data_IF_432122338239
#
_entry.id   IF_432122338239
#
_cell.length_a   1.000
_cell.length_b   1.000
_cell.length_c   1.000
_cell.angle_alpha   90.00
_cell.angle_beta   90.00
_cell.angle_gamma   90.00
#
_symmetry.space_group_name_H-M   'P 1'
#
loop_
_entity.id
_entity.type
_entity.pdbx_description
1 polymer ?
#
# COMPACT_ATOMS: atom_id res chain seq x y z
N UNK A 1 -2.32 -11.07 -11.34
CA UNK A 1 -3.56 -11.73 -11.75
C UNK A 1 -2.88 -12.39 -13.11
N UNK A 2 -2.01 -11.92 -14.35
CA UNK A 2 -2.26 -13.23 -15.61
C UNK A 2 -1.18 -14.02 -15.51
N UNK A 3 -0.46 -14.43 -14.37
CA UNK A 3 0.35 -14.66 -13.95
C UNK A 3 -0.27 -16.21 -12.84
N UNK A 4 -1.11 -15.79 -12.35
CA UNK A 4 -1.77 -16.67 -11.10
C UNK A 4 -2.34 -17.93 -11.37
N UNK A 5 -2.18 -18.83 -11.01
CA UNK A 5 -3.18 -20.21 -11.50
C UNK A 5 -4.51 -20.06 -10.67
N UNK A 6 -4.52 -19.42 -9.75
CA UNK A 6 -6.14 -19.43 -8.75
C UNK A 6 -5.78 -18.17 -7.99
N UNK A 7 -7.56 -17.31 -7.75
CA UNK A 7 -7.82 -16.31 -6.55
C UNK A 7 -8.64 -16.71 -5.62
N UNK A 8 -8.04 -16.37 -4.75
CA UNK A 8 -9.17 -16.68 -3.41
C UNK A 8 -9.82 -15.59 -3.43
N UNK A 9 -11.01 -15.73 -3.23
CA UNK A 9 -12.75 -14.84 -3.65
C UNK A 9 -13.38 -15.14 -2.11
N UNK A 10 -12.97 -13.93 -1.19
CA UNK A 10 -14.02 -13.62 -0.25
C UNK A 10 -15.67 -13.33 -0.35
N UNK A 11 -16.54 -14.12 -0.08
CA UNK A 11 -18.04 -14.00 -0.33
C UNK A 11 -18.90 -14.36 1.02
N UNK A 12 -20.00 -13.69 0.95
CA UNK A 12 -20.97 -14.11 2.13
C UNK A 12 -21.09 -14.72 2.81
N UNK A 13 -20.83 -16.04 1.83
CA UNK A 13 -20.78 -17.50 2.55
C UNK A 13 -19.53 -18.42 2.98
N UNK A 14 -18.27 -17.32 2.52
CA UNK A 14 -17.06 -17.61 3.22
C UNK A 14 -15.69 -17.37 2.19
N UNK A 15 -14.93 -18.69 1.97
CA UNK A 15 -13.97 -18.12 1.09
C UNK A 15 -13.92 -19.57 0.01
N UNK A 16 -13.72 -18.90 -1.51
CA UNK A 16 -13.51 -19.87 -2.34
C UNK A 16 -12.20 -19.73 -3.17
N UNK A 17 -11.82 -20.97 -3.69
CA UNK A 17 -10.48 -20.79 -4.76
C UNK A 17 -11.22 -20.68 -6.10
N UNK A 18 -10.43 -20.27 -6.69
CA UNK A 18 -10.96 -19.87 -8.30
C UNK A 18 -10.09 -19.78 -9.03
N UNK A 19 -10.17 -21.30 -10.07
CA UNK A 19 -8.90 -21.00 -11.05
C UNK A 19 -9.05 -20.10 -11.64
N UNK A 20 -7.83 -19.53 -12.52
CA UNK A 20 -7.99 -17.98 -13.31
C UNK A 20 -8.37 -18.79 -14.81
N UNK A 21 -7.90 -19.88 -15.02
CA UNK A 21 -7.92 -20.53 -16.60
C UNK A 21 -9.86 -20.54 -16.84
N UNK A 22 -10.34 -20.61 -15.65
CA UNK A 22 -12.11 -20.48 -15.89
C UNK A 22 -12.52 -19.04 -15.92
N UNK A 23 -11.95 -18.26 -15.56
CA UNK A 23 -12.40 -16.79 -15.84
C UNK A 23 -12.52 -16.08 -16.94
N UNK A 24 -13.46 -15.46 -17.04
CA UNK A 24 -13.07 -14.39 -18.04
C UNK A 24 -12.16 -12.90 -17.95
N UNK A 25 -11.33 -13.12 -18.57
CA UNK A 25 -10.04 -12.02 -18.25
C UNK A 25 -10.31 -11.28 -19.10
N UNK A 26 -9.93 -9.89 -19.15
CA UNK A 26 -9.33 -8.50 -19.60
C UNK A 26 -8.55 -8.22 -19.08
N UNK A 27 -7.75 -7.55 -20.04
CA UNK A 27 -6.33 -7.18 -19.27
C UNK A 27 -6.67 -5.29 -18.86
N UNK A 28 -5.90 -4.99 -17.88
CA UNK A 28 -5.66 -4.31 -17.11
C UNK A 28 -4.90 -3.14 -17.59
N UNK A 29 -4.86 -1.55 -16.38
CA UNK A 29 -4.24 -0.66 -16.53
C UNK A 29 -2.27 -1.21 -16.87
N UNK A 30 -1.90 -2.33 -16.44
CA UNK A 30 -0.41 -2.01 -16.33
C UNK A 30 -0.42 -3.77 -17.17
N UNK A 31 0.88 -3.91 -16.89
CA UNK A 31 0.75 -5.55 -17.99
C UNK A 31 0.78 -6.29 -16.66
N UNK A 32 0.39 -7.89 -16.86
CA UNK A 32 0.41 -8.68 -16.00
C UNK A 32 -0.64 -8.37 -14.98
N UNK A 33 -1.69 -7.16 -15.28
CA UNK A 33 -2.72 -7.13 -14.07
C UNK A 33 -3.97 -7.55 -14.99
N UNK A 34 -4.97 -7.85 -14.93
CA UNK A 34 -6.03 -8.44 -15.61
C UNK A 34 -6.77 -8.06 -14.49
N UNK A 35 -8.58 -7.66 -14.75
CA UNK A 35 -9.58 -8.39 -14.60
C UNK A 35 -10.37 -9.64 -14.75
N UNK A 36 -10.70 -10.05 -13.63
CA UNK A 36 -10.87 -11.70 -13.97
C UNK A 36 -12.62 -11.75 -13.40
N UNK A 37 -13.50 -12.35 -14.14
CA UNK A 37 -14.84 -12.45 -13.97
C UNK A 37 -14.71 -14.12 -13.91
N UNK A 38 -15.92 -14.48 -12.88
CA UNK A 38 -16.45 -15.73 -13.21
C UNK A 38 -17.83 -15.50 -12.80
N UNK A 39 -18.15 -16.58 -13.42
CA UNK A 39 -20.05 -16.66 -13.57
C UNK A 39 -20.57 -17.12 -11.61
N UNK A 40 -21.58 -16.48 -11.42
CA UNK A 40 -22.15 -17.15 -9.92
C UNK A 40 -21.95 -18.51 -9.92
N UNK A 41 -22.24 -19.09 -10.92
CA UNK A 41 -22.23 -20.68 -10.80
C UNK A 41 -20.90 -21.42 -10.40
N UNK A 42 -19.91 -20.76 -11.09
CA UNK A 42 -18.33 -21.10 -10.79
C UNK A 42 -18.25 -20.85 -9.66
N UNK A 43 -18.39 -19.39 -8.93
CA UNK A 43 -18.18 -19.34 -7.92
C UNK A 43 -19.01 -20.21 -6.65
N UNK A 44 -20.00 -20.57 -6.89
CA UNK A 44 -20.82 -21.91 -6.09
C UNK A 44 -20.17 -23.18 -5.94
N UNK A 45 -19.46 -23.27 -7.40
CA UNK A 45 -19.24 -24.71 -7.42
C UNK A 45 -17.88 -24.92 -6.99
N UNK A 46 -16.93 -23.33 -6.85
CA UNK A 46 -15.80 -23.37 -6.28
C UNK A 46 -15.02 -24.56 -5.16
N UNK A 47 -14.53 -24.76 -4.87
CA UNK A 47 -14.22 -25.17 -3.73
C UNK A 47 -13.82 -24.89 -2.45
N UNK A 48 -14.06 -24.69 -1.09
CA UNK A 48 -13.50 -24.32 0.00
C UNK A 48 -12.32 -24.13 0.08
N UNK A 49 -11.14 -23.41 -0.16
CA UNK A 49 -9.79 -23.40 0.81
C UNK A 49 -9.23 -24.74 1.22
N UNK A 50 -8.53 -25.09 1.28
CA UNK A 50 -7.87 -26.23 2.54
C UNK A 50 -7.27 -25.98 3.34
N UNK A 51 -7.54 -24.53 3.62
CA UNK A 51 -6.57 -23.71 4.70
C UNK A 51 -7.74 -23.08 5.87
N UNK A 52 -7.88 -24.05 6.81
CA UNK A 52 -8.58 -23.06 8.15
C UNK A 52 -8.23 -21.89 7.65
N UNK A 53 -8.94 -20.81 7.77
CA UNK A 53 -8.99 -19.16 7.82
C UNK A 53 -9.29 -18.98 8.57
N UNK A 54 -9.09 -18.27 9.98
CA UNK A 54 -9.18 -18.18 11.45
C UNK A 54 -11.09 -17.11 11.08
N UNK A 55 -11.68 -17.52 12.11
CA UNK A 55 -12.95 -16.64 12.05
C UNK A 55 -13.00 -15.35 12.46
N UNK A 56 -13.18 -14.86 11.22
CA UNK A 56 -13.80 -13.22 11.24
C UNK A 56 -12.18 -12.43 10.23
N UNK A 57 -11.40 -13.64 9.54
CA UNK A 57 -10.87 -13.40 8.30
C UNK A 57 -11.29 -12.62 7.29
N UNK A 58 -10.49 -11.49 7.21
CA UNK A 58 -11.33 -10.35 6.51
C UNK A 58 -9.92 -10.47 5.06
N UNK A 59 -10.01 -10.56 3.83
CA UNK A 59 -9.20 -11.05 3.18
C UNK A 59 -8.70 -9.23 2.44
N UNK A 60 -9.31 -8.69 2.58
CA UNK A 60 -9.51 -7.26 2.45
C UNK A 60 -7.93 -6.51 3.23
N UNK A 61 -8.46 -6.88 4.51
CA UNK A 61 -6.85 -6.84 5.46
C UNK A 61 -5.67 -7.50 4.88
N UNK A 62 -5.86 -8.40 4.63
CA UNK A 62 -4.56 -9.13 4.41
C UNK A 62 -4.24 -8.66 2.92
N UNK A 63 -4.73 -8.36 2.18
CA UNK A 63 -4.89 -7.65 0.65
C UNK A 63 -4.12 -6.29 0.72
N UNK A 64 -4.64 -5.48 1.82
CA UNK A 64 -4.21 -4.12 2.19
C UNK A 64 -3.07 -4.20 2.68
N UNK A 65 -2.57 -4.96 3.64
CA UNK A 65 -1.21 -5.09 4.16
C UNK A 65 -0.54 -5.31 3.26
N UNK A 66 -0.27 -6.41 2.52
CA UNK A 66 0.18 -6.74 1.44
C UNK A 66 1.13 -5.32 0.41
N UNK A 67 0.05 -4.30 0.08
CA UNK A 67 -0.40 -3.37 -0.32
C UNK A 67 0.27 -2.17 0.14
N UNK A 68 0.27 -2.03 1.14
CA UNK A 68 0.85 -1.15 2.59
C UNK A 68 2.47 -1.58 1.94
N UNK A 69 2.74 -2.40 2.37
CA UNK A 69 4.56 -2.93 2.13
C UNK A 69 5.13 -2.70 0.58
N UNK A 70 4.41 -2.61 -0.46
CA UNK A 70 4.86 -2.34 -1.34
C UNK A 70 4.01 -0.68 -1.69
N UNK A 71 3.41 -0.41 -1.59
CA UNK A 71 3.72 1.11 -1.28
C UNK A 71 5.15 1.28 -0.84
N UNK A 72 5.48 1.20 0.51
CA UNK A 72 6.02 1.81 1.36
C UNK A 72 7.44 1.83 0.51
N UNK A 73 7.78 0.51 -0.18
CA UNK A 73 9.00 0.03 -1.18
C UNK A 73 9.06 1.21 -2.01
N UNK A 74 7.77 1.11 -3.03
CA UNK A 74 7.98 2.18 -3.82
C UNK A 74 7.98 3.55 -3.44
N UNK A 75 7.40 4.22 -2.56
CA UNK A 75 7.58 5.53 -2.09
C UNK A 75 9.39 5.67 -1.82
N UNK A 76 10.11 4.51 -0.99
CA UNK A 76 11.12 4.79 -0.31
C UNK A 76 12.51 4.65 -1.86
N UNK A 77 11.79 3.64 -2.83
CA UNK A 77 12.49 3.75 -4.40
C UNK A 77 12.29 5.60 -5.00
N UNK A 78 10.71 6.11 -5.22
CA UNK A 78 10.73 7.53 -5.41
C UNK A 78 11.52 8.30 -5.16
N UNK A 79 11.98 8.09 -4.04
CA UNK A 79 12.35 9.24 -2.69
C UNK A 79 13.83 9.13 -3.43
N UNK A 80 14.61 7.61 -3.17
CA UNK A 80 16.12 8.16 -3.55
C UNK A 80 16.71 8.47 -4.87
N UNK A 81 15.76 8.24 -5.59
CA UNK A 81 15.50 8.04 -7.49
C UNK A 81 15.77 9.95 -7.43
N UNK A 82 14.67 10.63 -6.63
CA UNK A 82 14.29 11.91 -6.74
C UNK A 82 15.28 12.70 -5.83
N UNK A 83 16.37 12.15 -4.67
CA UNK A 83 17.38 13.14 -4.28
C UNK A 83 18.69 12.47 -5.54
N UNK A 84 18.71 11.39 -5.72
CA UNK A 84 19.74 10.94 -6.63
C UNK A 84 19.84 12.10 -8.11
N UNK A 85 18.33 12.83 -8.55
CA UNK A 85 18.16 13.56 -9.71
C UNK A 85 18.40 14.77 -9.32
N UNK A 86 17.96 15.16 -7.90
CA UNK A 86 18.13 16.70 -7.45
C UNK A 86 20.10 16.54 -7.31
N UNK A 87 20.88 15.75 -7.06
CA UNK A 87 22.39 15.83 -6.92
C UNK A 87 22.61 15.82 -8.35
N UNK A 88 22.24 14.92 -9.26
CA UNK A 88 23.24 15.01 -10.36
C UNK A 88 22.62 16.19 -11.69
N UNK A 89 21.33 17.18 -11.28
CA UNK A 89 20.78 17.95 -12.60
C UNK A 89 21.40 18.73 -12.23
N UNK A 90 22.00 19.52 -12.78
CA UNK A 90 22.71 20.96 -12.89
C UNK A 90 22.05 21.98 -13.59
N UNK A 91 21.64 23.01 -12.86
CA UNK A 91 21.14 24.06 -13.18
C UNK A 91 21.41 25.40 -12.40
N UNK A 92 21.78 26.65 -13.08
CA UNK A 92 22.04 28.08 -12.59
C UNK A 92 23.36 27.58 -12.12
N UNK A 93 24.56 26.93 -12.89
CA UNK A 93 26.08 26.69 -12.69
C UNK A 93 26.18 25.56 -11.08
N UNK A 94 25.01 25.02 -10.80
CA UNK A 94 25.36 24.19 -9.58
C UNK A 94 24.07 23.34 -9.55
N UNK A 95 24.16 21.50 -8.95
CA UNK A 95 23.06 21.23 -8.70
C UNK A 95 21.57 21.71 -8.03
N UNK A 96 20.61 21.22 -8.88
CA UNK A 96 19.38 21.61 -8.20
C UNK A 96 19.08 21.08 -6.58
N UNK A 97 19.64 20.12 -6.20
CA UNK A 97 19.35 19.97 -4.88
C UNK A 97 20.26 20.89 -3.51
N UNK A 98 20.83 21.91 -4.21
CA UNK A 98 21.38 23.07 -3.67
C UNK A 98 20.58 24.31 -3.44
N UNK A 99 19.33 24.28 -3.98
CA UNK A 99 18.54 25.25 -3.57
C UNK A 99 17.63 24.60 -2.77
N UNK A 100 17.45 26.02 -1.48
CA UNK A 100 16.37 25.90 -0.60
C UNK A 100 15.16 25.43 -1.17
N UNK A 101 14.60 25.81 -2.06
CA UNK A 101 12.98 25.24 -2.56
C UNK A 101 13.06 23.38 -2.99
N UNK A 102 14.40 22.88 -3.55
CA UNK A 102 14.09 21.49 -3.41
C UNK A 102 14.72 20.63 -2.47
N UNK A 103 15.70 21.36 -1.64
CA UNK A 103 15.51 20.79 -0.19
C UNK A 103 14.57 20.92 0.60
N UNK A 104 13.98 22.01 0.79
CA UNK A 104 12.29 21.95 1.50
C UNK A 104 11.52 20.63 0.72
N UNK A 105 11.25 20.62 -0.32
CA UNK A 105 10.73 19.60 -0.82
C UNK A 105 11.31 17.94 -0.53
N UNK A 106 12.41 17.76 -0.47
CA UNK A 106 13.03 16.39 -0.43
C UNK A 106 12.88 16.17 1.49
N UNK A 107 12.86 17.13 1.91
CA UNK A 107 12.60 17.18 3.04
C UNK A 107 11.26 16.73 3.97
N UNK A 108 10.05 17.40 2.96
CA UNK A 108 8.81 16.69 3.66
C UNK A 108 8.25 15.57 2.52
N UNK A 109 9.12 15.11 1.38
CA UNK A 109 8.82 13.83 0.97
C UNK A 109 9.26 12.91 2.23
N UNK A 110 10.93 13.30 2.48
CA UNK A 110 11.79 12.37 3.40
C UNK A 110 10.64 11.81 4.65
N UNK A 111 9.90 13.01 5.45
CA UNK A 111 8.57 12.77 6.34
C UNK A 111 7.92 12.08 5.88
N UNK A 112 7.25 11.88 5.29
CA UNK A 112 5.92 10.90 4.52
C UNK A 112 6.89 9.71 4.18
N UNK A 113 8.05 9.59 3.65
CA UNK A 113 8.28 8.08 3.12
C UNK A 113 8.89 7.32 4.56
N UNK A 114 9.48 8.31 5.70
CA UNK A 114 10.08 7.41 6.95
C UNK A 114 8.36 7.03 7.47
N UNK A 115 7.64 7.62 7.45
CA UNK A 115 6.29 7.77 8.11
C UNK A 115 5.46 6.33 7.69
N UNK A 116 5.50 6.24 6.29
CA UNK A 116 4.83 5.45 5.41
C UNK A 116 5.59 3.97 5.73
N UNK A 117 7.16 4.27 5.74
CA UNK A 117 7.82 3.14 5.95
C UNK A 117 7.66 2.63 7.38
N UNK A 118 7.60 3.49 8.54
CA UNK A 118 7.15 2.53 10.05
C UNK A 118 5.81 2.14 9.93
N UNK A 119 4.55 2.68 9.66
CA UNK A 119 3.50 2.00 9.50
C UNK A 119 3.18 1.26 8.99
N UNK A 120 4.20 0.45 7.70
CA UNK A 120 4.19 -0.19 6.74
C UNK A 120 5.02 -1.48 7.99
N UNK A 121 5.93 -1.31 8.64
CA UNK A 121 6.15 -2.43 9.40
C UNK A 121 5.21 -2.28 10.55
N UNK A 122 5.11 -1.31 10.96
CA UNK A 122 3.52 -1.53 12.34
C UNK A 122 2.54 -2.71 11.42
N UNK A 123 2.24 -2.43 10.04
CA UNK A 123 0.94 -3.22 9.59
C UNK A 123 1.51 -4.62 9.54
N UNK A 124 2.66 -5.05 9.26
CA UNK A 124 3.32 -6.53 9.16
C UNK A 124 3.78 -6.90 10.56
N UNK A 125 3.68 -6.25 11.50
CA UNK A 125 3.88 -6.82 13.07
C UNK A 125 2.56 -7.29 13.46
N UNK A 126 2.95 -8.37 14.32
CA UNK A 126 2.05 -9.53 15.16
C UNK A 126 2.37 -10.85 15.49
N UNK A 127 1.59 -11.43 16.46
CA UNK A 127 2.15 -12.54 17.18
C UNK A 127 1.64 -13.95 16.31
N UNK A 128 0.81 -13.54 15.35
CA UNK A 128 0.11 -14.48 14.35
C UNK A 128 0.70 -14.41 12.64
N UNK A 129 0.04 -15.38 12.17
CA UNK A 129 0.16 -15.66 11.08
C UNK A 129 -0.50 -14.42 10.05
N UNK A 130 -1.19 -13.86 10.66
CA UNK A 130 -2.31 -12.90 9.75
C UNK A 130 -2.30 -11.91 10.57
N UNK A 131 -1.95 -10.56 9.58
CA UNK A 131 -1.89 -9.06 10.46
C UNK A 131 -3.03 -8.80 10.77
N UNK A 132 -2.68 -7.55 12.21
CA UNK A 132 -3.80 -7.11 12.81
C UNK A 132 -4.77 -5.84 11.71
N UNK A 133 -5.87 -6.21 11.78
CA UNK A 133 -6.64 -5.12 11.25
C UNK A 133 -6.38 -3.66 11.72
N UNK A 134 -6.38 -3.45 13.06
CA UNK A 134 -6.23 -1.81 13.18
C UNK A 134 -4.69 -1.40 12.99
N UNK A 135 -3.64 -2.24 12.85
CA UNK A 135 -2.39 -2.01 12.29
C UNK A 135 -2.37 -2.00 10.91
N UNK A 136 -2.93 -2.67 9.93
CA UNK A 136 -3.34 -1.92 8.59
C UNK A 136 -3.71 -1.64 7.98
N UNK A 137 -4.91 -0.64 9.00
CA UNK A 137 -5.39 0.44 8.49
C UNK A 137 -4.60 1.33 8.84
N UNK A 138 -4.21 1.58 10.13
CA UNK A 138 -2.79 2.66 10.17
C UNK A 138 -2.04 2.73 8.86
N UNK A 139 -1.26 1.42 8.54
CA UNK A 139 -0.08 1.22 7.82
C UNK A 139 -1.01 1.47 6.11
N UNK A 140 -2.21 0.84 6.17
CA UNK A 140 -2.80 1.31 4.20
C UNK A 140 -3.11 2.59 4.43
N UNK A 141 -3.48 3.29 5.51
CA UNK A 141 -3.90 4.87 5.34
C UNK A 141 -2.77 5.64 5.14
N UNK A 142 -1.80 5.69 6.04
CA UNK A 142 -0.70 6.36 5.75
C UNK A 142 0.21 6.17 4.70
N UNK A 143 0.79 4.90 3.96
CA UNK A 143 1.03 5.02 2.81
C UNK A 143 0.22 5.21 1.86
N UNK A 144 -0.87 5.13 1.74
CA UNK A 144 -2.15 6.08 0.27
C UNK A 144 -1.98 7.06 0.54
N UNK A 145 -1.95 7.95 1.75
CA UNK A 145 -1.62 9.44 1.64
C UNK A 145 -0.56 9.79 1.21
N UNK A 146 0.88 9.33 1.74
CA UNK A 146 2.33 9.57 1.78
C UNK A 146 2.28 9.46 -0.73
N UNK A 147 1.76 8.37 -0.40
CA UNK A 147 1.90 8.44 -2.38
C UNK A 147 1.31 9.55 -3.14
N UNK A 148 0.62 9.93 -2.80
CA UNK A 148 0.32 11.25 -3.43
C UNK A 148 1.31 12.31 -3.48
N UNK A 149 1.35 12.80 -2.09
CA UNK A 149 2.49 13.92 -1.57
C UNK A 149 3.61 13.51 -2.53
N UNK A 150 4.00 12.38 -2.15
CA UNK A 150 5.27 12.31 -2.69
C UNK A 150 5.60 11.77 -4.50
N UNK A 151 4.31 11.30 -5.01
CA UNK A 151 4.35 11.73 -6.13
C UNK A 151 4.62 12.81 -7.16
N UNK A 152 3.43 13.68 -6.38
CA UNK A 152 3.73 15.10 -6.79
C UNK A 152 4.76 15.61 -6.73
N UNK A 153 5.92 15.61 -5.40
CA UNK A 153 6.48 16.30 -5.19
C UNK A 153 7.79 15.57 -6.15
N UNK A 154 8.16 14.34 -6.02
CA UNK A 154 8.92 13.80 -7.39
C UNK A 154 8.49 14.56 -8.62
N UNK A 155 7.30 14.35 -9.57
CA UNK A 155 7.52 15.27 -10.78
C UNK A 155 7.65 16.40 -10.69
N UNK A 156 7.33 17.06 -9.83
CA UNK A 156 7.96 18.30 -9.53
C UNK A 156 9.27 18.46 -9.41
N UNK A 157 9.96 18.14 -8.84
CA UNK A 157 11.36 18.10 -9.07
C UNK A 157 11.99 17.72 -10.26
N UNK A 158 11.76 16.52 -10.93
CA UNK A 158 12.25 16.29 -12.47
C UNK A 158 11.62 17.03 -13.44
N UNK A 159 10.41 17.86 -13.18
CA UNK A 159 9.91 18.30 -14.12
C UNK A 159 9.99 17.79 -15.36
N UNK A 160 9.83 18.14 -16.23
CA UNK A 160 9.24 17.59 -18.22
C UNK A 160 9.85 16.27 -18.06
N UNK A 161 11.05 16.26 -17.43
CA UNK A 161 11.77 13.97 -17.84
C UNK A 161 10.73 13.51 -16.59
N UNK A 162 10.01 13.93 -15.77
CA UNK A 162 9.70 13.04 -15.28
C UNK A 162 8.19 12.58 -15.28
N UNK A 163 7.74 13.10 -16.81
CA UNK A 163 6.83 12.92 -17.52
C UNK A 163 7.33 12.17 -18.41
N UNK A 164 8.58 11.87 -19.32
CA UNK A 164 9.07 11.21 -20.25
C UNK A 164 9.11 9.81 -20.24
N UNK A 165 8.80 8.69 -20.80
CA UNK A 165 9.12 7.58 -20.91
C UNK A 165 10.25 6.81 -21.04
N UNK A 166 11.32 7.96 -21.10
CA UNK A 166 12.41 7.64 -21.11
C UNK A 166 13.02 7.27 -19.81
N UNK A 167 12.55 8.25 -18.49
CA UNK A 167 12.92 7.80 -17.36
C UNK A 167 11.70 7.12 -16.88
N UNK A 168 11.89 5.98 -15.68
CA UNK A 168 11.72 5.29 -15.12
C UNK A 168 10.78 5.83 -14.12
N UNK A 169 10.96 7.18 -14.12
CA UNK A 169 10.04 7.63 -12.70
C UNK A 169 8.52 7.28 -12.94
N UNK A 170 8.17 7.57 -13.80
CA UNK A 170 6.66 7.35 -14.07
C UNK A 170 5.67 6.04 -14.11
N UNK A 171 6.92 4.62 -14.02
CA UNK A 171 6.63 3.40 -13.55
C UNK A 171 6.40 3.53 -12.37
N UNK A 172 7.11 3.92 -11.41
CA UNK A 172 6.67 3.87 -9.67
C UNK A 172 5.70 4.75 -9.78
N UNK A 173 5.50 6.31 -10.02
CA UNK A 173 4.42 7.11 -9.49
C UNK A 173 2.87 6.68 -10.20
N UNK A 174 2.71 5.69 -11.17
CA UNK A 174 1.36 5.16 -12.01
C UNK A 174 1.12 4.40 -10.75
N UNK A 175 2.21 3.30 -10.28
CA UNK A 175 1.67 2.01 -9.52
C UNK A 175 1.21 2.37 -8.15
N UNK A 176 1.98 3.60 -7.81
CA UNK A 176 1.58 4.47 -6.56
C UNK A 176 0.27 4.94 -6.47
N UNK A 177 -0.07 5.95 -7.54
CA UNK A 177 -1.88 5.95 -7.82
C UNK A 177 -2.71 5.20 -7.93
N UNK A 178 -2.33 3.63 -8.58
CA UNK A 178 -3.01 2.50 -8.56
C UNK A 178 -3.36 1.82 -7.30
N UNK A 179 -2.49 1.63 -6.45
CA UNK A 179 -2.07 1.01 -5.25
C UNK A 179 -2.66 1.82 -4.05
N UNK A 180 -2.66 2.82 -4.15
CA UNK A 180 -3.33 3.53 -3.04
C UNK A 180 -5.04 3.43 -3.12
N UNK A 181 -5.64 3.02 -4.05
CA UNK A 181 -7.25 2.59 -4.16
C UNK A 181 -7.14 1.46 -4.10
N UNK A 182 -6.26 0.19 -3.72
CA UNK A 182 -6.21 -1.29 -4.04
C UNK A 182 -6.42 -1.29 -2.79
N UNK A 183 -7.36 -2.54 -2.70
CA UNK A 183 -7.57 -2.95 -1.23
C UNK A 183 -8.64 -2.23 -0.07
N UNK A 184 -9.09 -0.64 -0.55
CA UNK A 184 -9.50 0.22 -0.04
C UNK A 184 -8.30 1.78 0.12
N UNK A 185 -9.63 2.48 -0.07
CA UNK A 185 -8.71 4.18 -0.38
C UNK A 185 -8.09 4.25 0.99
N UNK A 186 -7.65 5.74 0.95
CA UNK A 186 -6.83 6.10 2.45
C UNK A 186 -8.45 6.53 3.28
N UNK A 187 -9.58 7.00 2.79
CA UNK A 187 -10.74 7.48 3.61
C UNK A 187 -11.20 5.81 4.22
N UNK A 188 -11.01 5.27 3.75
CA UNK A 188 -11.68 4.13 4.17
C UNK A 188 -10.79 3.63 5.29
N UNK A 189 -9.93 3.21 4.91
CA UNK A 189 -8.70 2.74 6.23
C UNK A 189 -8.55 3.83 7.92
N UNK A 190 -8.73 5.41 7.20
CA UNK A 190 -9.14 5.97 8.12
C UNK A 190 -10.66 6.13 8.95
N UNK A 191 -11.23 5.33 8.41
CA UNK A 191 -12.73 5.20 8.79
C UNK A 191 -12.86 3.70 9.56
N UNK A 192 -12.26 2.89 8.96
CA UNK A 192 -11.68 2.01 10.38
C UNK A 192 -10.68 2.07 11.55
N UNK A 193 -10.15 3.01 11.16
CA UNK A 193 -8.90 3.15 12.37
C UNK A 193 -9.81 4.40 13.01
N UNK A 194 -10.51 5.19 12.78
CA UNK A 194 -11.53 6.37 13.50
C UNK A 194 -12.51 5.04 14.38
N UNK A 195 -13.19 4.46 13.77
CA UNK A 195 -13.88 3.55 14.41
C UNK A 195 -13.59 2.32 15.52
N UNK A 196 -12.49 2.26 15.44
CA UNK A 196 -11.36 1.48 16.43
C UNK A 196 -11.19 2.86 17.54
N UNK A 197 -11.13 3.84 16.99
CA UNK A 197 -10.79 4.67 18.70
C UNK A 197 -12.37 5.07 19.32
N UNK A 198 -13.17 5.44 18.16
CA UNK A 198 -14.48 6.08 19.17
C UNK A 198 -15.63 4.72 19.51
N UNK A 199 -15.39 3.20 19.34
CA UNK A 199 -16.31 2.31 19.92
C UNK A 199 -15.65 1.10 20.26
N UNK A 200 -14.55 1.13 19.92
CA UNK A 200 -13.67 -0.28 20.17
C UNK A 200 -12.65 0.15 21.35
N UNK A 201 -12.51 1.13 21.81
CA UNK A 201 -11.48 1.43 22.98
C UNK A 201 -12.19 1.92 24.36
N UNK A 202 -11.88 1.42 25.17
CA UNK A 202 -12.31 1.96 26.70
C UNK A 202 -11.52 2.93 26.92
N UNK A 203 -10.47 2.92 26.98
CA UNK A 203 -9.43 3.73 27.61
C UNK A 203 -9.23 5.18 26.60
N UNK A 204 -8.00 6.23 26.89
CA UNK A 204 -7.16 7.34 26.32
C UNK A 204 -7.36 6.88 24.99
N UNK A 205 -7.20 8.02 23.97
CA UNK A 205 -6.62 7.73 22.82
C UNK A 205 -4.93 7.66 22.62
N UNK A 206 -4.38 7.96 23.79
CA UNK A 206 -2.94 7.60 24.40
C UNK A 206 -2.95 6.40 23.98
N UNK A 207 -3.98 6.01 24.90
CA UNK A 207 -3.65 4.48 25.13
C UNK A 207 -3.53 2.76 23.95
N UNK A 208 -4.61 3.53 23.12
CA UNK A 208 -4.68 3.07 22.53
C UNK A 208 -3.59 3.11 21.32
N UNK A 209 -2.94 4.24 21.30
CA UNK A 209 -1.72 4.48 20.10
C UNK A 209 -0.67 3.67 20.91
N UNK A 210 -0.40 3.81 21.75
CA UNK A 210 0.66 3.13 22.54
C UNK A 210 0.34 1.30 22.15
N UNK A 211 -0.92 0.96 22.49
CA UNK A 211 -1.30 -0.57 22.04
C UNK A 211 -1.02 -1.11 21.12
N UNK A 212 -1.41 0.11 20.02
CA UNK A 212 -1.78 -0.26 18.54
C UNK A 212 0.48 -0.23 18.16
N UNK A 213 1.20 0.62 18.68
CA UNK A 213 2.46 0.97 18.05
C UNK A 213 3.24 0.54 18.76
N UNK A 214 2.93 -0.41 20.12
CA UNK A 214 4.56 -1.50 21.18
C UNK A 214 4.43 -2.57 20.19
N UNK A 215 5.64 -2.61 19.28
CA UNK A 215 6.01 -3.35 18.64
C UNK A 215 7.04 -5.02 19.13
N UNK A 216 7.34 -3.74 20.30
CA UNK A 216 8.55 -4.69 21.26
C UNK A 216 7.92 -5.66 21.96
N UNK A 217 6.72 -6.49 22.45
CA UNK A 217 6.00 -7.41 22.99
C UNK A 217 5.68 -8.47 21.58
N UNK A 218 5.70 -7.90 20.51
CA UNK A 218 5.79 -8.99 19.53
C UNK A 218 7.27 -9.23 19.21
N UNK A 219 8.45 -9.46 19.48
CA UNK A 219 9.65 -9.39 19.19
C UNK A 219 9.68 -10.71 20.07
N UNK A 220 9.76 -10.30 21.75
CA UNK A 220 9.73 -11.26 22.70
C UNK A 220 9.41 -12.43 23.21
N UNK A 221 7.88 -12.79 22.30
CA UNK A 221 7.48 -14.14 22.05
C UNK A 221 7.40 -15.02 21.36
#
# INVERSE_FOLDING_TARGET
GAVADSVLVQHAQGCSLLPVAQAQSEPAAFCLDVNLRWSADQVRAAPAPDIALPGGLDLRTLQAGLVAAQLAGALMEVFQRTLQYANDRQQFGRPIGKFQAIQHQLAVMSEHVFAARMAARLGCAGQGIFPERLRVAVAKARCSQAALAVAEAAHAIHGAMGFTEEYDLQLLTRRLHAWRQTAGSESYWHGVAGAALVHGHAGSTLDLIRSTTDITADITA
#
